data_IF_985175095528
#
_entry.id   IF_985175095528
#
_cell.length_a   1.000
_cell.length_b   1.000
_cell.length_c   1.000
_cell.angle_alpha   90.00
_cell.angle_beta   90.00
_cell.angle_gamma   90.00
#
_symmetry.space_group_name_H-M   'P 1'
#
loop_
_entity.id
_entity.type
_entity.pdbx_description
1 polymer ?
#
# COMPACT_ATOMS: atom_id res chain seq x y z
N UNK A 1 -10.48 -6.23 -43.04
CA UNK A 1 -9.58 -5.57 -42.96
C UNK A 1 -9.04 -5.90 -41.60
N UNK A 2 -7.91 -6.49 -40.93
CA UNK A 2 -7.47 -6.66 -39.47
C UNK A 2 -6.70 -5.37 -39.51
N UNK A 3 -7.19 -4.62 -38.85
CA UNK A 3 -6.16 -2.98 -37.97
C UNK A 3 -4.69 -3.95 -37.69
N UNK A 4 -3.95 -3.84 -37.71
CA UNK A 4 -2.19 -3.95 -37.60
C UNK A 4 -2.43 -2.97 -36.07
N UNK A 5 -2.03 -2.84 -35.04
CA UNK A 5 -1.82 -2.47 -33.55
C UNK A 5 -0.53 -1.96 -34.32
N UNK A 6 -0.16 -0.64 -34.46
CA UNK A 6 0.94 -0.10 -34.43
C UNK A 6 1.70 -0.13 -33.16
N UNK A 7 2.82 -1.15 -32.67
CA UNK A 7 3.54 -1.39 -31.72
C UNK A 7 3.97 0.15 -31.00
N UNK A 8 3.29 0.94 -30.78
CA UNK A 8 3.41 2.60 -30.67
C UNK A 8 4.84 2.20 -29.69
N UNK A 9 5.85 3.58 -29.89
CA UNK A 9 7.04 2.92 -28.65
C UNK A 9 6.88 3.85 -27.36
N UNK A 10 7.21 3.04 -26.08
CA UNK A 10 6.85 3.17 -25.11
C UNK A 10 7.61 4.95 -24.83
N UNK A 11 6.28 5.19 -23.85
CA UNK A 11 6.46 6.35 -23.25
C UNK A 11 7.57 6.58 -22.61
N UNK A 12 8.61 7.94 -22.92
CA UNK A 12 9.42 8.05 -21.94
C UNK A 12 9.37 8.29 -20.59
N UNK A 13 9.91 7.57 -19.45
CA UNK A 13 9.41 8.32 -17.83
C UNK A 13 9.92 9.41 -17.79
N UNK A 14 9.30 9.68 -16.96
CA UNK A 14 9.37 11.35 -16.48
C UNK A 14 10.00 10.72 -15.30
N UNK A 15 10.67 12.31 -14.63
CA UNK A 15 11.52 12.29 -13.71
C UNK A 15 11.20 12.53 -12.17
N UNK A 16 10.64 11.71 -11.11
CA UNK A 16 10.32 11.97 -9.92
C UNK A 16 10.87 11.32 -8.67
N UNK A 17 10.61 11.88 -7.80
CA UNK A 17 11.09 11.22 -6.13
C UNK A 17 10.08 10.91 -5.42
N UNK A 18 10.00 10.46 -4.00
CA UNK A 18 9.23 10.04 -3.14
C UNK A 18 10.19 9.27 -2.13
N UNK A 19 9.24 10.05 -0.87
CA UNK A 19 10.03 9.70 0.63
C UNK A 19 9.12 9.06 1.62
N UNK A 20 9.74 8.15 1.91
CA UNK A 20 9.38 7.26 2.73
C UNK A 20 9.38 7.65 4.40
N UNK A 21 8.73 8.56 4.85
CA UNK A 21 9.00 9.60 5.91
C UNK A 21 8.49 8.87 6.77
N UNK A 22 9.48 8.32 8.07
CA UNK A 22 9.69 7.54 9.46
C UNK A 22 9.72 8.16 10.51
N UNK A 23 8.48 8.13 11.45
CA UNK A 23 7.93 9.09 12.44
C UNK A 23 9.14 8.90 13.50
N UNK A 24 9.41 9.58 14.50
CA UNK A 24 9.77 9.14 15.88
C UNK A 24 9.47 7.25 16.49
N UNK A 25 8.61 7.47 16.35
CA UNK A 25 8.18 5.58 16.74
C UNK A 25 8.01 4.88 15.92
N UNK A 26 9.29 5.40 14.62
CA UNK A 26 9.02 3.86 13.53
C UNK A 26 7.75 3.89 12.38
N UNK A 27 6.57 4.82 12.27
CA UNK A 27 5.38 4.36 11.61
C UNK A 27 6.22 5.55 10.43
N UNK A 28 5.10 5.36 9.36
CA UNK A 28 5.39 5.25 8.20
C UNK A 28 4.12 6.64 7.33
N UNK A 29 5.02 7.37 7.18
CA UNK A 29 3.84 8.53 6.74
C UNK A 29 3.48 7.71 5.35
N UNK A 30 1.89 7.14 4.89
CA UNK A 30 1.05 7.38 3.56
C UNK A 30 0.25 8.24 3.86
N UNK A 31 -0.21 9.13 2.54
CA UNK A 31 -1.17 9.92 2.03
C UNK A 31 -2.30 9.08 0.93
N UNK A 32 -3.34 9.56 0.94
CA UNK A 32 -4.48 8.95 0.51
C UNK A 32 -5.50 10.01 0.17
N UNK A 33 -5.80 10.09 -1.40
CA UNK A 33 -6.70 11.46 -1.46
C UNK A 33 -8.05 10.73 -1.50
N UNK A 34 -8.43 11.60 -0.63
CA UNK A 34 -10.17 11.86 -0.70
C UNK A 34 -10.78 12.14 -2.08
N UNK A 35 -11.32 11.07 -2.64
CA UNK A 35 -12.20 11.66 -3.68
C UNK A 35 -14.08 12.42 -2.96
N UNK A 36 -14.03 13.53 -3.81
CA UNK A 36 -15.44 13.72 -3.48
C UNK A 36 -16.28 12.91 -5.09
N UNK A 37 -15.14 12.32 -6.11
CA UNK A 37 -16.44 12.49 -7.24
C UNK A 37 -16.12 10.29 -7.20
N UNK A 38 -17.44 9.87 -7.79
CA UNK A 38 -17.58 8.06 -7.85
C UNK A 38 -16.92 7.86 -8.84
N UNK A 39 -15.58 7.44 -9.24
CA UNK A 39 -15.24 6.92 -10.92
C UNK A 39 -13.75 6.24 -10.38
N UNK A 40 -12.86 6.36 -9.51
CA UNK A 40 -12.11 5.28 -8.88
C UNK A 40 -11.28 5.60 -7.73
N UNK A 41 -11.24 4.56 -6.92
CA UNK A 41 -10.39 4.63 -5.49
C UNK A 41 -9.02 4.88 -5.67
N UNK A 42 -8.85 5.53 -4.42
CA UNK A 42 -7.59 6.54 -4.82
C UNK A 42 -6.67 5.18 -3.80
N UNK A 43 -5.39 5.21 -4.87
CA UNK A 43 -4.33 4.49 -4.28
C UNK A 43 -4.06 5.44 -2.89
N UNK A 44 -3.28 4.56 -2.17
CA UNK A 44 -2.12 4.89 -0.70
C UNK A 44 -0.86 5.31 -1.13
N UNK A 45 -0.18 6.14 -1.02
CA UNK A 45 1.03 6.85 -1.41
C UNK A 45 2.16 7.03 -0.49
N UNK A 46 3.20 7.15 -0.54
CA UNK A 46 3.95 7.36 -0.16
C UNK A 46 4.28 8.99 -0.42
N UNK A 47 4.29 9.90 0.34
CA UNK A 47 4.60 11.11 -0.31
C UNK A 47 5.70 11.26 -1.81
N UNK A 48 5.62 12.08 -2.64
CA UNK A 48 6.22 12.61 -4.05
C UNK A 48 5.54 12.85 -5.07
N UNK A 49 6.40 13.26 -6.10
CA UNK A 49 6.35 13.72 -7.53
C UNK A 49 7.26 14.17 -8.32
N UNK A 50 6.61 15.11 -9.51
CA UNK A 50 7.44 14.76 -10.88
C UNK A 50 8.70 16.16 -9.66
N UNK A 51 9.81 15.31 -10.80
CA UNK A 51 11.27 16.91 -10.63
C UNK A 51 10.30 18.20 -11.40
N UNK A 52 10.43 19.26 -11.24
CA UNK A 52 10.36 20.54 -11.63
C UNK A 52 11.73 21.12 -11.70
N UNK A 53 11.49 22.09 -12.65
CA UNK A 53 12.58 23.04 -12.96
C UNK A 53 13.33 23.79 -11.57
N UNK A 54 12.56 23.81 -10.77
CA UNK A 54 13.30 25.06 -9.28
C UNK A 54 14.15 24.35 -8.45
N UNK A 55 13.92 22.08 -8.55
CA UNK A 55 14.60 20.97 -8.14
C UNK A 55 16.34 21.31 -8.45
N UNK A 56 16.13 21.87 -10.09
CA UNK A 56 17.57 21.59 -10.52
C UNK A 56 17.72 21.08 -12.00
N UNK A 57 19.08 20.81 -12.52
CA UNK A 57 19.35 20.45 -13.66
C UNK A 57 18.65 19.05 -13.52
N UNK A 58 17.92 18.53 -14.93
CA UNK A 58 17.46 17.46 -15.08
C UNK A 58 18.28 16.64 -16.32
N UNK A 59 19.01 15.77 -16.64
CA UNK A 59 19.34 14.85 -17.39
C UNK A 59 18.47 14.46 -18.73
N UNK A 60 18.97 14.89 -20.11
CA UNK A 60 17.76 14.70 -21.30
C UNK A 60 17.59 12.96 -21.20
N UNK A 61 16.16 12.49 -21.37
CA UNK A 61 15.77 11.44 -21.53
C UNK A 61 17.04 10.09 -22.29
N UNK A 62 17.76 10.30 -22.64
CA UNK A 62 18.90 9.32 -23.83
C UNK A 62 20.08 9.38 -22.27
N UNK A 63 20.22 10.46 -21.44
CA UNK A 63 21.64 10.31 -20.33
C UNK A 63 20.96 9.18 -19.48
N UNK A 64 21.93 8.18 -19.44
CA UNK A 64 21.94 6.76 -18.54
C UNK A 64 21.91 7.87 -16.53
N UNK A 65 21.94 9.20 -17.01
CA UNK A 65 22.26 9.55 -15.81
C UNK A 65 21.29 9.94 -15.33
N UNK A 66 19.76 10.39 -15.68
CA UNK A 66 18.67 10.50 -15.15
C UNK A 66 17.89 9.25 -14.52
N UNK A 67 18.40 8.04 -14.23
CA UNK A 67 18.41 7.60 -13.69
C UNK A 67 19.38 7.11 -12.34
N UNK A 68 20.02 7.86 -12.32
CA UNK A 68 20.86 8.31 -11.31
C UNK A 68 20.09 9.27 -9.84
N UNK A 69 20.62 8.86 -8.51
CA UNK A 69 20.11 10.00 -7.53
C UNK A 69 21.29 10.95 -7.75
N UNK A 70 20.69 12.11 -7.28
CA UNK A 70 20.84 13.29 -7.39
C UNK A 70 20.67 14.62 -6.43
N UNK A 71 21.41 15.62 -6.38
CA UNK A 71 20.29 16.80 -5.32
C UNK A 71 19.37 17.06 -5.96
N UNK A 72 19.01 16.93 -7.83
CA UNK A 72 17.57 17.38 -7.67
C UNK A 72 16.93 16.43 -7.56
N UNK A 73 16.90 15.11 -7.77
CA UNK A 73 16.10 14.67 -7.31
C UNK A 73 15.78 14.51 -5.63
N UNK A 74 16.78 14.83 -4.91
CA UNK A 74 16.34 14.91 -3.00
C UNK A 74 15.92 16.17 -2.61
N UNK A 75 15.70 17.42 -3.97
CA UNK A 75 14.53 18.77 -3.68
C UNK A 75 13.55 18.31 -3.97
N UNK A 76 13.74 18.04 -4.91
CA UNK A 76 12.58 17.59 -5.37
C UNK A 76 11.57 16.43 -4.53
N UNK A 77 12.00 15.62 -3.88
CA UNK A 77 11.84 14.61 -2.56
C UNK A 77 11.05 15.45 -1.05
N UNK A 78 11.92 16.73 -1.00
CA UNK A 78 11.82 17.08 0.16
C UNK A 78 10.52 18.42 -0.36
N UNK A 79 10.57 18.68 -1.11
CA UNK A 79 9.74 19.82 -1.77
C UNK A 79 8.17 19.07 -2.23
N UNK A 80 8.44 17.82 -2.41
CA UNK A 80 6.65 17.28 -2.53
C UNK A 80 6.05 17.12 -1.62
N UNK A 81 7.07 15.97 -0.35
CA UNK A 81 6.59 16.26 0.63
C UNK A 81 5.76 17.49 1.52
N UNK A 82 6.35 18.52 1.11
CA UNK A 82 6.06 19.57 1.53
C UNK A 82 4.44 20.25 0.66
N UNK A 83 4.49 19.94 -0.29
CA UNK A 83 3.46 20.08 -1.05
C UNK A 83 2.09 19.07 -0.58
N UNK A 84 2.20 18.29 -0.47
CA UNK A 84 1.34 16.81 -0.33
C UNK A 84 1.00 17.04 1.24
N UNK A 85 1.89 16.95 2.06
CA UNK A 85 1.87 16.59 3.68
C UNK A 85 1.56 17.72 4.34
N UNK A 86 2.33 19.31 4.30
CA UNK A 86 2.55 20.50 4.60
C UNK A 86 4.19 20.29 5.61
N UNK A 87 4.61 18.85 5.92
CA UNK A 87 5.76 18.63 7.01
C UNK A 87 6.97 19.10 6.36
N UNK A 88 7.68 19.87 7.01
CA UNK A 88 8.80 20.66 6.70
C UNK A 88 10.19 19.88 6.84
N UNK A 89 10.58 19.32 5.70
CA UNK A 89 12.25 18.81 6.10
C UNK A 89 12.90 19.90 5.58
N UNK A 90 13.51 20.93 6.72
CA UNK A 90 14.54 21.91 6.34
C UNK A 90 15.40 22.24 7.91
N UNK A 91 16.59 22.71 7.93
CA UNK A 91 17.01 22.90 8.99
C UNK A 91 18.02 24.38 8.61
N UNK A 92 18.49 24.87 9.40
CA UNK A 92 19.39 26.04 9.80
C UNK A 92 20.63 25.48 9.44
N UNK A 93 21.12 26.07 8.28
CA UNK A 93 22.59 25.28 7.36
C UNK A 93 24.22 25.18 8.36
N UNK A 94 24.04 26.50 9.70
CA UNK A 94 24.55 26.78 10.78
C UNK A 94 24.73 25.62 12.08
N UNK A 95 23.32 25.52 12.19
CA UNK A 95 23.84 25.04 13.33
C UNK A 95 23.01 23.24 13.49
N UNK A 96 22.78 23.00 12.39
CA UNK A 96 22.43 22.18 11.73
C UNK A 96 20.91 21.46 12.14
N UNK A 97 20.21 21.95 13.10
CA UNK A 97 19.15 22.28 14.09
C UNK A 97 17.91 22.13 12.52
N UNK A 98 16.78 21.03 13.16
CA UNK A 98 15.52 21.65 11.78
C UNK A 98 14.86 23.12 12.31
N UNK A 99 14.46 23.25 11.50
CA UNK A 99 13.31 24.73 11.21
C UNK A 99 12.36 24.32 11.36
N UNK A 100 11.82 25.07 12.29
CA UNK A 100 10.24 25.10 12.61
C UNK A 100 9.68 26.62 12.43
N UNK A 101 8.51 26.29 11.71
CA UNK A 101 7.79 27.40 10.92
C UNK A 101 6.26 27.23 11.67
N UNK A 102 5.74 28.19 12.08
CA UNK A 102 3.91 27.94 12.23
C UNK A 102 3.25 27.69 11.38
N UNK A 103 2.34 26.90 11.90
CA UNK A 103 1.34 26.19 11.03
C UNK A 103 0.62 27.14 10.13
N UNK A 104 0.04 28.10 10.51
CA UNK A 104 -0.33 29.49 9.67
C UNK A 104 0.71 30.19 8.21
N UNK A 105 1.87 30.16 8.88
CA UNK A 105 3.25 30.49 7.69
C UNK A 105 3.10 29.55 6.86
N UNK A 106 3.56 28.38 7.28
CA UNK A 106 3.55 26.78 6.47
C UNK A 106 2.81 26.78 5.44
N UNK A 107 1.21 26.42 5.79
CA UNK A 107 -0.06 26.74 4.93
C UNK A 107 -0.23 27.62 3.64
N UNK A 108 0.39 28.83 4.54
CA UNK A 108 0.65 30.20 3.11
C UNK A 108 1.43 29.72 1.80
N UNK A 109 2.65 29.21 2.65
CA UNK A 109 3.76 28.97 1.99
C UNK A 109 3.52 27.78 1.05
N UNK A 110 3.01 27.02 1.45
CA UNK A 110 2.84 25.89 0.55
C UNK A 110 2.13 25.82 -0.67
N UNK A 111 0.67 27.14 -0.32
CA UNK A 111 -0.10 27.57 -1.39
C UNK A 111 0.29 28.44 -2.38
N UNK A 112 2.09 28.91 -2.23
CA UNK A 112 2.36 29.97 -2.90
C UNK A 112 3.20 29.22 -4.23
N UNK A 113 4.11 27.85 -2.61
CA UNK A 113 4.91 27.15 -4.08
C UNK A 113 4.05 26.03 -4.74
N UNK A 114 3.15 25.50 -4.49
CA UNK A 114 1.92 24.63 -5.58
C UNK A 114 1.96 25.59 -6.51
N UNK A 115 1.35 26.91 -6.93
CA UNK A 115 1.00 27.89 -7.41
C UNK A 115 1.93 28.04 -8.46
N UNK A 116 3.43 27.83 -8.05
CA UNK A 116 4.76 28.64 -8.47
C UNK A 116 4.68 30.24 -8.42
N UNK A 117 4.51 30.45 -7.57
CA UNK A 117 4.57 32.12 -6.78
C UNK A 117 6.06 32.30 -6.71
N UNK A 118 6.28 31.28 -6.16
CA UNK A 118 7.43 31.44 -5.46
C UNK A 118 8.37 29.79 -5.51
N UNK A 119 9.75 29.01 -5.47
CA UNK A 119 10.45 28.40 -5.80
C UNK A 119 10.47 27.71 -3.66
N UNK A 120 10.39 26.67 -3.41
CA UNK A 120 10.44 25.94 -2.30
C UNK A 120 12.04 26.79 -1.07
N UNK A 121 12.99 26.96 -2.19
CA UNK A 121 14.07 27.27 -1.84
C UNK A 121 14.08 29.00 -1.25
N UNK A 122 13.39 29.57 -1.86
CA UNK A 122 13.35 31.06 -1.95
C UNK A 122 12.16 31.17 -0.46
N UNK A 123 11.17 30.31 -0.66
CA UNK A 123 10.20 30.72 0.51
C UNK A 123 11.22 30.04 2.21
N UNK A 124 11.83 29.19 1.76
CA UNK A 124 13.09 28.61 2.94
C UNK A 124 13.56 30.23 3.50
N UNK A 125 14.20 30.24 2.71
CA UNK A 125 15.22 31.53 3.13
C UNK A 125 14.49 32.92 3.73
N UNK A 126 13.29 32.61 3.44
CA UNK A 126 12.12 34.10 3.91
C UNK A 126 12.00 33.55 5.21
N UNK A 127 11.85 32.29 5.77
CA UNK A 127 11.63 31.77 7.36
C UNK A 127 12.93 32.39 7.83
N UNK A 128 13.91 31.88 7.41
CA UNK A 128 15.75 32.33 7.94
C UNK A 128 16.81 32.87 7.46
N UNK A 129 17.65 33.15 7.04
CA UNK A 129 19.06 33.52 6.05
C UNK A 129 19.04 32.27 5.81
N UNK A 130 19.54 31.43 6.91
CA UNK A 130 20.26 30.36 6.80
C UNK A 130 19.64 29.26 6.26
N UNK A 131 18.21 29.15 6.42
CA UNK A 131 17.14 27.84 6.08
C UNK A 131 17.74 27.03 5.02
N UNK A 132 17.85 25.73 4.81
CA UNK A 132 18.14 25.37 3.57
C UNK A 132 17.26 23.57 3.85
N UNK A 133 16.71 23.03 2.33
CA UNK A 133 16.20 21.76 2.88
C UNK A 133 16.92 20.80 3.17
N UNK A 134 16.78 19.92 3.97
CA UNK A 134 17.48 18.57 4.68
C UNK A 134 17.96 17.56 3.99
N UNK A 135 18.32 17.52 2.68
CA UNK A 135 18.44 16.55 1.22
C UNK A 135 19.43 15.93 1.77
N UNK A 136 20.32 15.83 2.41
CA UNK A 136 21.70 15.31 2.90
C UNK A 136 21.44 13.73 3.95
N UNK A 137 20.39 14.06 4.67
CA UNK A 137 19.80 13.28 5.06
C UNK A 137 18.77 11.93 4.80
N UNK A 138 18.12 12.26 3.61
CA UNK A 138 17.48 11.95 2.39
C UNK A 138 18.58 10.17 2.12
N UNK A 139 18.40 8.68 2.66
CA UNK A 139 18.88 7.85 2.13
C UNK A 139 18.20 7.31 0.91
N UNK A 140 18.86 6.74 -0.55
CA UNK A 140 18.45 6.25 -1.50
C UNK A 140 17.80 4.96 -1.13
N UNK A 141 17.16 4.19 -1.65
CA UNK A 141 16.46 3.29 -1.06
C UNK A 141 16.71 2.20 -2.57
N UNK A 142 15.80 3.07 -3.24
CA UNK A 142 15.64 2.19 -4.85
C UNK A 142 15.08 3.40 -5.56
N UNK A 143 15.27 2.36 -7.47
CA UNK A 143 14.45 3.13 -8.49
C UNK A 143 13.79 2.34 -8.88
N UNK A 144 12.39 2.78 -8.93
CA UNK A 144 11.23 2.32 -9.73
C UNK A 144 10.89 2.92 -10.98
N UNK A 145 10.82 2.32 -12.37
CA UNK A 145 10.61 2.53 -13.59
C UNK A 145 9.07 1.94 -13.66
N UNK A 146 8.41 2.84 -14.13
CA UNK A 146 6.88 2.39 -14.44
C UNK A 146 7.37 1.49 -15.60
N UNK A 147 6.50 0.17 -16.34
CA UNK A 147 6.65 -1.03 -16.94
C UNK A 147 6.09 -0.16 -18.26
N UNK A 148 6.14 -0.76 -19.48
CA UNK A 148 6.32 -0.16 -20.64
C UNK A 148 4.60 -0.02 -20.83
N UNK A 149 4.20 -0.92 -20.58
CA UNK A 149 2.70 -1.39 -20.84
C UNK A 149 1.90 -0.51 -20.10
N UNK A 150 2.11 0.57 -19.45
CA UNK A 150 1.82 1.47 -18.68
C UNK A 150 1.52 3.01 -19.52
N UNK A 151 0.65 3.67 -20.41
CA UNK A 151 0.68 5.13 -20.80
C UNK A 151 1.79 6.16 -20.27
N UNK A 152 1.36 6.38 -19.12
CA UNK A 152 1.90 7.07 -17.86
C UNK A 152 3.04 6.56 -17.64
N UNK A 153 4.38 6.61 -17.60
CA UNK A 153 5.43 6.40 -17.04
C UNK A 153 6.65 7.68 -16.39
N UNK A 154 7.34 7.10 -15.18
CA UNK A 154 7.94 7.83 -14.00
C UNK A 154 9.22 7.19 -13.94
N UNK A 155 10.03 7.50 -14.13
CA UNK A 155 11.11 6.96 -13.29
C UNK A 155 11.38 7.64 -11.67
N UNK A 156 11.03 6.92 -10.68
CA UNK A 156 11.20 7.37 -9.36
C UNK A 156 11.69 6.91 -8.02
N UNK A 157 13.03 7.70 -8.21
CA UNK A 157 13.66 7.54 -7.12
C UNK A 157 13.12 7.70 -5.43
N UNK A 158 13.27 6.74 -4.79
CA UNK A 158 12.62 6.64 -3.59
C UNK A 158 13.31 6.66 -2.39
N UNK A 159 13.03 6.97 -1.47
CA UNK A 159 14.29 7.44 -0.38
C UNK A 159 13.78 6.68 0.75
N UNK A 160 14.34 6.94 1.96
CA UNK A 160 14.12 6.51 3.77
C UNK A 160 14.74 8.11 4.02
N UNK A 161 13.39 8.68 5.05
CA UNK A 161 13.59 9.55 5.70
C UNK A 161 13.62 9.18 7.47
N UNK A 162 14.25 9.72 8.13
CA UNK A 162 13.93 9.76 9.46
C UNK A 162 13.80 10.94 10.49
N UNK A 163 12.91 10.59 11.18
CA UNK A 163 12.55 11.63 12.02
C UNK A 163 13.23 11.54 13.09
N UNK A 164 13.94 12.39 14.00
CA UNK A 164 14.46 11.77 14.80
C UNK A 164 13.88 11.11 16.39
N UNK A 165 14.56 10.25 17.18
CA UNK A 165 13.88 9.74 18.19
C UNK A 165 13.25 10.60 18.87
N UNK A 166 12.19 10.14 20.00
CA UNK A 166 11.18 10.82 21.22
C UNK A 166 12.45 11.88 21.81
N UNK A 167 13.69 10.92 22.24
CA UNK A 167 14.83 11.83 23.24
C UNK A 167 15.66 12.87 22.59
N UNK A 168 15.28 12.92 21.39
CA UNK A 168 15.92 14.31 20.55
C UNK A 168 15.06 15.12 20.04
N UNK A 169 13.60 15.20 19.98
CA UNK A 169 12.83 15.95 19.08
C UNK A 169 12.36 17.02 20.06
N UNK A 170 12.57 18.59 19.64
CA UNK A 170 12.03 19.49 19.73
C UNK A 170 10.50 19.43 19.99
N UNK A 171 9.57 19.84 20.83
CA UNK A 171 8.55 20.00 21.16
C UNK A 171 7.74 20.41 19.69
N UNK A 172 8.13 21.91 19.35
CA UNK A 172 7.67 22.38 18.03
C UNK A 172 7.93 21.85 17.00
N UNK A 173 8.39 20.54 16.94
CA UNK A 173 9.13 19.88 15.23
C UNK A 173 7.58 18.42 15.98
N UNK A 174 7.45 18.40 16.94
CA UNK A 174 6.26 17.63 17.24
C UNK A 174 5.26 17.82 16.49
N UNK A 175 4.54 19.65 17.36
CA UNK A 175 3.60 19.62 16.61
C UNK A 175 3.35 20.01 14.95
N UNK A 176 4.07 19.75 14.34
CA UNK A 176 3.93 19.98 12.97
C UNK A 176 3.55 18.45 12.21
N UNK A 177 3.85 17.51 13.02
CA UNK A 177 3.65 16.08 12.57
C UNK A 177 1.94 15.44 12.70
N UNK A 178 1.46 15.02 11.86
CA UNK A 178 0.28 14.55 12.23
C UNK A 178 0.15 13.63 13.88
N UNK A 179 -0.62 13.82 14.56
CA UNK A 179 -0.93 12.88 15.48
C UNK A 179 -1.05 11.46 15.16
N UNK A 180 -0.41 10.53 16.11
CA UNK A 180 -0.35 9.20 15.83
C UNK A 180 -1.68 8.30 15.68
N UNK A 181 -1.78 7.81 14.44
CA UNK A 181 -3.23 6.77 14.33
C UNK A 181 -4.13 8.22 14.11
N UNK A 182 -4.02 9.33 14.11
CA UNK A 182 -5.01 10.05 13.91
C UNK A 182 -4.83 10.57 12.15
N UNK A 183 -5.90 10.94 11.59
CA UNK A 183 -5.96 11.55 10.38
C UNK A 183 -5.95 13.18 10.03
N UNK A 184 -4.70 13.29 9.59
CA UNK A 184 -4.62 14.63 9.26
C UNK A 184 -5.38 14.70 7.46
N UNK A 185 -6.48 15.60 7.25
CA UNK A 185 -6.87 16.47 6.08
C UNK A 185 -6.37 17.57 5.90
N UNK A 186 -5.25 18.27 4.61
CA UNK A 186 -4.87 18.72 3.87
C UNK A 186 -5.25 19.00 2.50
N UNK A 187 -6.18 19.84 2.38
CA UNK A 187 -6.52 20.64 1.19
C UNK A 187 -5.19 21.22 0.70
N UNK A 188 -5.18 20.45 -0.76
CA UNK A 188 -4.25 20.61 -1.58
C UNK A 188 -5.04 21.14 -2.88
N UNK A 189 -4.71 22.36 -3.21
CA UNK A 189 -5.41 23.16 -4.22
C UNK A 189 -4.89 22.77 -5.45
N UNK A 190 -5.56 22.23 -6.43
CA UNK A 190 -5.06 22.10 -7.83
C UNK A 190 -4.67 22.40 -9.07
N UNK A 191 -3.94 22.64 -9.64
CA UNK A 191 -3.07 23.03 -11.08
C UNK A 191 -4.67 23.95 -11.72
N UNK A 192 -5.99 23.15 -11.66
CA UNK A 192 -6.79 24.06 -12.75
C UNK A 192 -7.76 23.97 -11.46
N UNK A 193 -7.21 24.97 -10.76
CA UNK A 193 -7.74 25.21 -10.01
C UNK A 193 -9.22 24.49 -8.59
N UNK A 194 -9.04 23.77 -8.79
CA UNK A 194 -9.89 23.04 -7.78
C UNK A 194 -9.01 22.60 -6.60
N UNK A 195 -9.68 21.70 -5.74
CA UNK A 195 -9.26 21.24 -4.13
C UNK A 195 -9.17 19.99 -4.22
N UNK A 196 -8.18 19.28 -3.74
CA UNK A 196 -7.81 17.65 -3.35
C UNK A 196 -7.69 17.56 -2.00
N UNK A 197 -8.61 16.92 -1.47
CA UNK A 197 -8.80 16.83 -0.07
C UNK A 197 -7.60 15.71 0.02
N UNK A 198 -6.59 15.69 1.02
CA UNK A 198 -5.45 14.50 1.12
C UNK A 198 -5.58 13.84 2.49
N UNK A 199 -5.83 13.08 2.86
CA UNK A 199 -5.90 12.19 4.08
C UNK A 199 -3.76 11.63 4.58
N UNK A 200 -3.41 12.81 5.22
CA UNK A 200 -2.39 11.93 5.86
C UNK A 200 -2.32 11.18 6.90
N UNK A 201 -1.74 10.33 7.34
CA UNK A 201 -1.64 9.08 8.30
C UNK A 201 -0.79 8.12 8.87
N UNK A 202 0.18 8.61 10.01
CA UNK A 202 1.24 7.25 10.66
C UNK A 202 0.77 5.92 11.05
N UNK A 203 0.70 5.09 10.43
CA UNK A 203 0.93 3.70 10.86
C UNK A 203 2.46 2.83 10.87
N UNK A 204 1.97 1.91 11.41
CA UNK A 204 3.41 1.04 11.59
C UNK A 204 3.37 0.26 9.93
N UNK A 205 4.37 -0.24 9.34
CA UNK A 205 4.63 -0.91 7.85
C UNK A 205 3.50 -1.75 7.76
N UNK A 206 3.51 -2.47 9.00
CA UNK A 206 3.19 -3.79 9.10
C UNK A 206 1.46 -3.60 8.89
N UNK A 207 0.98 -2.81 9.52
CA UNK A 207 -0.58 -2.38 9.62
C UNK A 207 -0.77 -1.84 7.89
N UNK A 208 0.07 -1.09 7.73
CA UNK A 208 -0.39 -0.96 6.00
C UNK A 208 -0.47 -2.20 5.03
N UNK A 209 0.82 -2.77 4.76
CA UNK A 209 0.85 -4.28 4.63
C UNK A 209 -0.41 -4.99 4.93
N UNK A 210 -0.83 -5.21 6.33
CA UNK A 210 -1.79 -5.85 6.73
C UNK A 210 -3.37 -5.73 5.98
N UNK A 211 -3.12 -3.97 5.73
CA UNK A 211 -4.58 -3.83 5.42
C UNK A 211 -4.67 -4.14 3.87
N UNK A 212 -3.85 -3.58 2.79
CA UNK A 212 -3.57 -3.87 1.38
C UNK A 212 -3.58 -5.66 1.19
N UNK A 213 -3.23 -6.23 1.95
CA UNK A 213 -3.13 -7.81 1.36
C UNK A 213 -4.57 -7.91 2.13
N UNK A 214 -5.26 -7.47 3.03
CA UNK A 214 -6.87 -7.66 3.51
C UNK A 214 -7.79 -6.90 2.11
N UNK A 215 -7.33 -6.05 1.31
CA UNK A 215 -8.13 -5.34 0.58
C UNK A 215 -8.91 -4.05 0.54
N UNK A 216 -8.50 -3.74 2.34
CA UNK A 216 -8.82 -2.30 3.23
C UNK A 216 -8.15 -1.34 1.69
N UNK A 217 -7.43 -1.14 1.75
CA UNK A 217 -6.89 -0.08 1.00
C UNK A 217 -6.42 -0.54 -0.34
N UNK A 218 -5.57 0.51 -1.47
CA UNK A 218 -4.77 -0.11 -2.70
C UNK A 218 -3.75 0.66 -2.34
N UNK A 219 -2.43 -0.58 -2.42
CA UNK A 219 -1.07 -0.11 -2.87
C UNK A 219 -0.77 -0.84 -3.83
N UNK A 220 0.22 0.30 -4.86
CA UNK A 220 0.70 -0.21 -5.70
C UNK A 220 1.80 -1.24 -5.65
N UNK A 221 2.45 -2.21 -6.49
CA UNK A 221 3.70 -3.09 -6.38
C UNK A 221 4.91 -2.27 -5.69
N UNK A 222 5.61 -0.99 -5.85
CA UNK A 222 6.34 -0.37 -5.11
C UNK A 222 6.30 -0.02 -3.99
N UNK A 223 4.85 0.67 -3.15
CA UNK A 223 4.32 1.09 -2.02
C UNK A 223 4.67 0.00 -1.15
N UNK A 224 3.68 -1.53 -1.83
CA UNK A 224 3.77 -2.45 -1.37
C UNK A 224 5.21 -3.54 -0.53
N UNK A 225 5.74 -3.31 -2.17
CA UNK A 225 7.13 -3.85 -1.40
C UNK A 225 8.19 -3.02 -0.03
N UNK A 226 8.10 -1.73 -0.34
CA UNK A 226 9.01 -1.27 0.24
C UNK A 226 8.18 -0.88 1.65
N UNK A 227 6.87 -1.11 2.20
CA UNK A 227 6.37 -1.19 3.17
C UNK A 227 6.71 -2.67 3.91
N UNK A 228 6.85 -3.64 3.01
CA UNK A 228 6.88 -5.01 3.35
C UNK A 228 8.49 -5.59 3.59
N UNK A 229 9.03 -4.73 2.93
CA UNK A 229 11.21 -4.44 3.51
C UNK A 229 11.07 -4.21 4.60
N UNK A 230 10.26 -2.47 5.04
CA UNK A 230 10.77 -2.22 6.31
C UNK A 230 9.99 -2.62 7.57
N UNK A 231 8.86 -3.28 7.27
CA UNK A 231 8.31 -3.75 8.52
C UNK A 231 8.86 -4.85 8.73
N UNK A 232 10.01 -5.54 8.26
CA UNK A 232 10.60 -6.66 8.43
C UNK A 232 11.71 -5.86 9.33
N UNK A 233 11.90 -5.56 9.80
CA UNK A 233 13.25 -3.80 10.74
C UNK A 233 12.56 -3.66 11.50
N UNK A 234 11.63 -2.29 11.20
CA UNK A 234 11.01 -1.78 12.29
C UNK A 234 9.72 -2.16 13.06
N UNK A 235 9.11 -2.77 13.27
CA UNK A 235 7.77 -4.02 13.45
C UNK A 235 8.06 -4.94 13.99
N UNK A 236 9.17 -5.02 14.21
CA UNK A 236 9.71 -6.29 14.74
C UNK A 236 8.89 -6.41 16.80
N UNK A 237 8.83 -7.45 16.64
CA UNK A 237 7.91 -7.22 18.19
C UNK A 237 8.62 -7.85 19.19
N UNK A 238 8.64 -7.06 20.52
CA UNK A 238 7.42 -6.01 20.94
C UNK A 238 7.58 -4.61 20.33
N UNK A 239 6.72 -4.20 19.74
CA UNK A 239 6.77 -3.02 19.57
C UNK A 239 6.33 -1.62 20.70
N UNK A 240 5.13 -1.92 21.41
CA UNK A 240 4.81 -0.67 21.91
C UNK A 240 5.78 -0.55 23.03
N UNK A 241 6.54 -1.09 23.66
CA UNK A 241 7.06 -1.02 24.66
C UNK A 241 9.10 -1.06 24.32
N UNK A 242 9.26 -0.64 22.99
CA UNK A 242 10.44 -0.61 22.36
C UNK A 242 11.47 0.43 22.92
N UNK A 243 12.27 0.27 23.34
CA UNK A 243 13.61 1.43 24.14
C UNK A 243 13.31 2.11 23.29
N UNK A 244 13.91 3.43 23.19
CA UNK A 244 14.56 4.25 22.05
C UNK A 244 15.84 3.90 21.31
N UNK A 245 16.81 2.77 22.21
CA UNK A 245 18.00 2.23 22.26
C UNK A 245 17.68 1.36 21.23
N UNK A 246 16.39 0.45 21.04
CA UNK A 246 16.17 -0.87 20.42
C UNK A 246 15.42 0.11 19.60
N UNK A 247 14.71 1.13 18.97
CA UNK A 247 14.75 1.75 17.80
C UNK A 247 15.44 1.94 16.93
N UNK A 248 16.74 2.51 17.40
CA UNK A 248 17.84 3.01 17.29
C UNK A 248 18.02 2.07 16.51
N UNK A 249 18.28 0.58 17.18
CA UNK A 249 19.04 -0.77 16.55
C UNK A 249 18.00 -0.97 15.29
N UNK A 250 16.64 -0.85 15.60
CA UNK A 250 16.34 -1.41 14.31
C UNK A 250 16.32 -0.86 13.20
N UNK A 251 16.63 0.92 13.02
CA UNK A 251 16.50 2.00 12.46
C UNK A 251 17.95 1.52 11.50
N UNK A 252 19.08 1.09 12.52
CA UNK A 252 20.43 1.04 11.97
C UNK A 252 20.52 -0.75 11.05
N UNK A 253 19.56 -1.52 11.59
CA UNK A 253 19.60 -2.43 10.88
C UNK A 253 18.84 -2.28 9.40
N UNK A 254 18.21 -1.91 9.66
CA UNK A 254 17.47 -1.35 8.33
C UNK A 254 18.40 -0.16 6.89
N UNK A 255 19.05 0.50 7.80
CA UNK A 255 20.36 1.61 6.97
C UNK A 255 21.21 0.01 6.24
N UNK A 256 21.32 -0.50 7.20
CA UNK A 256 22.63 -2.08 6.98
C UNK A 256 22.08 -2.63 5.38
N UNK A 257 20.26 -3.14 5.55
CA UNK A 257 19.83 -3.58 5.15
C UNK A 257 20.19 -2.73 3.48
N UNK A 258 19.74 -1.35 3.61
CA UNK A 258 19.49 -0.72 2.35
C UNK A 258 21.26 -0.34 1.57
N UNK A 259 21.95 -0.56 2.19
CA UNK A 259 23.50 -0.59 1.62
C UNK A 259 24.19 -2.27 1.64
N UNK A 260 23.13 -3.18 1.42
CA UNK A 260 23.19 -4.82 1.24
C UNK A 260 22.83 -4.97 0.39
N UNK A 261 23.29 -6.68 -0.23
CA UNK A 261 22.68 -7.07 -1.64
C UNK A 261 23.83 -6.81 -2.57
N UNK A 262 23.43 -7.49 -3.38
CA UNK A 262 24.09 -7.54 -5.14
C UNK A 262 23.13 -7.02 -5.93
N UNK A 263 23.06 -5.78 -6.63
CA UNK A 263 23.54 -4.55 -6.35
C UNK A 263 23.07 -4.27 -5.06
N UNK A 264 23.72 -2.99 -3.92
CA UNK A 264 23.23 -3.10 -2.75
C UNK A 264 21.27 -2.34 -3.42
N UNK A 265 20.47 -2.23 -2.35
CA UNK A 265 18.89 -2.10 -3.12
C UNK A 265 19.12 -0.73 -3.36
N UNK A 266 19.81 -0.03 -2.73
CA UNK A 266 20.17 1.83 -2.93
C UNK A 266 20.17 1.93 -4.31
N UNK A 267 21.00 0.99 -5.05
CA UNK A 267 21.47 1.24 -6.60
C UNK A 267 20.51 -0.03 -7.06
N UNK A 268 19.82 -0.65 -6.88
CA UNK A 268 18.56 -1.43 -7.32
C UNK A 268 17.60 -0.28 -8.27
N UNK A 269 17.72 -0.68 -9.83
CA UNK A 269 16.67 -0.20 -10.64
C UNK A 269 15.62 -1.14 -10.85
N UNK A 270 14.33 -1.09 -10.77
CA UNK A 270 13.29 -2.04 -11.26
C UNK A 270 12.52 -1.49 -12.10
N UNK A 271 12.12 -2.50 -12.83
CA UNK A 271 11.17 -2.37 -14.15
C UNK A 271 10.59 -3.20 -14.27
N UNK A 272 9.23 -3.92 -13.41
CA UNK A 272 8.76 -4.85 -13.43
C UNK A 272 8.10 -5.87 -14.63
N UNK A 273 7.93 -6.74 -14.41
CA UNK A 273 7.81 -7.51 -15.53
C UNK A 273 7.35 -9.01 -15.17
N UNK A 274 5.76 -9.22 -15.76
CA UNK A 274 4.54 -10.17 -15.62
C UNK A 274 5.49 -11.47 -16.17
N UNK A 275 5.62 -12.38 -15.07
CA UNK A 275 6.27 -13.69 -15.30
C UNK A 275 5.20 -14.64 -15.67
N UNK A 276 4.39 -14.38 -14.81
CA UNK A 276 2.93 -15.91 -14.61
C UNK A 276 2.04 -15.23 -14.52
N UNK A 277 1.00 -15.61 -14.24
CA UNK A 277 -0.18 -16.00 -13.03
C UNK A 277 -0.38 -16.74 -13.05
N UNK A 278 -0.70 -17.00 -11.63
CA UNK A 278 -0.83 -18.05 -10.66
C UNK A 278 -2.59 -18.04 -10.41
N UNK A 279 -2.41 -19.72 -10.13
CA UNK A 279 -3.99 -20.08 -10.15
C UNK A 279 -5.23 -19.43 -9.84
N UNK A 280 -5.02 -18.68 -8.79
CA UNK A 280 -5.90 -17.87 -8.04
C UNK A 280 -6.29 -16.83 -8.84
N UNK A 281 -5.50 -16.33 -9.98
CA UNK A 281 -5.51 -15.23 -10.82
C UNK A 281 -4.88 -13.80 -10.25
N UNK A 282 -3.65 -13.99 -9.68
CA UNK A 282 -2.79 -12.90 -9.51
C UNK A 282 -1.54 -13.68 -10.34
N UNK A 283 -0.96 -11.84 -11.03
CA UNK A 283 -0.19 -12.05 -11.82
C UNK A 283 1.16 -11.43 -10.60
N UNK A 284 2.37 -12.52 -11.43
CA UNK A 284 3.19 -12.47 -10.38
C UNK A 284 5.01 -11.85 -11.42
N UNK A 285 4.83 -10.85 -10.60
CA UNK A 285 6.16 -9.57 -11.37
C UNK A 285 7.08 -9.80 -10.85
N UNK A 286 7.85 -10.03 -11.85
CA UNK A 286 9.50 -10.69 -11.25
C UNK A 286 10.03 -8.84 -11.23
N UNK A 287 11.20 -8.80 -10.63
CA UNK A 287 11.96 -7.61 -10.00
C UNK A 287 13.10 -7.50 -10.79
N UNK A 288 13.88 -8.40 -11.19
CA UNK A 288 15.13 -7.78 -11.90
C UNK A 288 15.55 -7.51 -12.89
N UNK A 289 14.26 -6.71 -13.93
CA UNK A 289 14.93 -5.63 -14.88
C UNK A 289 14.70 -4.84 -14.59
N UNK A 290 15.90 -3.64 -15.38
CA UNK A 290 15.99 -2.22 -15.17
C UNK A 290 15.13 -1.26 -15.37
N UNK A 291 14.42 -2.39 -17.26
CA UNK A 291 13.89 -1.74 -17.95
C UNK A 291 14.26 -1.63 -19.31
N UNK A 292 13.52 -0.95 -20.28
CA UNK A 292 14.59 -0.87 -21.63
C UNK A 292 15.32 0.33 -21.31
N UNK A 293 15.06 1.53 -20.73
CA UNK A 293 15.93 2.54 -20.21
C UNK A 293 17.47 2.62 -20.10
N UNK A 294 17.52 0.72 -19.31
CA UNK A 294 18.49 1.01 -18.68
C UNK A 294 19.58 -0.11 -19.50
N UNK A 295 19.18 -0.93 -20.94
CA UNK A 295 19.33 -1.42 -21.74
C UNK A 295 21.25 -1.25 -21.81
N UNK A 296 21.75 -2.27 -21.36
CA UNK A 296 23.12 -2.31 -21.79
C UNK A 296 24.45 -1.93 -20.90
N UNK A 297 23.40 -1.54 -19.38
CA UNK A 297 23.92 -0.73 -18.24
C UNK A 297 23.77 -1.73 -17.48
N UNK A 298 24.93 -1.25 -16.20
CA UNK A 298 25.21 -2.36 -14.99
C UNK A 298 24.41 -2.46 -14.06
N UNK A 299 23.34 -1.66 -14.28
CA UNK A 299 22.17 -1.49 -13.19
C UNK A 299 21.75 -3.19 -13.66
N UNK A 300 21.13 -3.15 -12.44
CA UNK A 300 20.06 -4.36 -12.22
C UNK A 300 18.87 -4.69 -10.96
N UNK A 301 17.79 -5.14 -10.60
CA UNK A 301 16.86 -4.61 -10.03
C UNK A 301 17.05 -5.98 -8.99
N UNK A 302 15.49 -6.08 -8.28
CA UNK A 302 16.05 -7.48 -7.48
C UNK A 302 15.90 -9.36 -8.07
N UNK A 303 16.37 -9.81 -7.46
CA UNK A 303 16.56 -11.27 -8.62
C UNK A 303 15.68 -12.30 -7.46
N UNK A 304 15.91 -11.99 -6.28
CA UNK A 304 15.11 -13.37 -5.25
C UNK A 304 13.55 -13.17 -5.07
N UNK A 305 12.86 -11.94 -5.21
CA UNK A 305 11.93 -11.79 -4.93
C UNK A 305 10.92 -11.34 -6.17
N UNK A 306 9.99 -11.59 -5.93
CA UNK A 306 8.39 -11.12 -7.02
C UNK A 306 7.40 -10.75 -6.10
N UNK A 307 6.76 -9.73 -6.85
CA UNK A 307 5.57 -9.49 -6.16
C UNK A 307 4.32 -10.17 -6.78
N UNK A 308 3.42 -10.66 -6.13
CA UNK A 308 2.30 -11.06 -6.04
C UNK A 308 1.08 -10.20 -6.42
N UNK A 309 0.26 -9.71 -7.50
CA UNK A 309 -0.77 -8.64 -7.20
C UNK A 309 -1.83 -9.03 -8.11
N UNK A 310 -3.15 -8.85 -8.15
CA UNK A 310 -4.24 -8.90 -8.60
C UNK A 310 -4.75 -7.84 -9.01
N UNK A 311 -4.69 -7.65 -10.10
CA UNK A 311 -5.20 -6.45 -10.52
C UNK A 311 -6.58 -6.45 -11.34
N UNK A 312 -7.69 -5.24 -10.65
CA UNK A 312 -9.24 -5.13 -11.44
C UNK A 312 -8.92 -3.71 -11.47
N UNK A 313 -9.69 -3.48 -13.04
CA UNK A 313 -9.88 -2.07 -13.32
C UNK A 313 -9.06 -0.96 -13.49
N UNK A 314 -7.63 -1.16 -13.32
CA UNK A 314 -6.58 -0.55 -12.35
C UNK A 314 -6.15 -0.17 -11.55
N UNK A 315 -7.12 -1.06 -10.26
CA UNK A 315 -6.31 -1.31 -9.18
C UNK A 315 -5.97 -2.26 -8.86
N UNK A 316 -4.61 -2.22 -7.91
CA UNK A 316 -3.96 -3.15 -7.08
C UNK A 316 -4.43 -3.58 -5.55
N UNK A 317 -4.67 -5.08 -6.07
CA UNK A 317 -5.65 -5.77 -4.96
C UNK A 317 -4.77 -7.03 -4.40
N UNK A 318 -4.90 -7.81 -3.03
CA UNK A 318 -4.36 -8.75 -2.90
C UNK A 318 -2.66 -8.86 -2.80
N UNK A 319 -2.20 -7.74 -2.82
CA UNK A 319 -0.53 -7.42 -2.86
C UNK A 319 -0.18 -8.58 -2.33
N UNK A 320 1.23 -9.13 -2.44
CA UNK A 320 2.31 -10.05 -1.76
C UNK A 320 3.67 -10.20 -2.14
N UNK A 321 4.16 -10.24 -1.29
CA UNK A 321 6.02 -10.89 -1.60
C UNK A 321 5.84 -12.13 -1.27
N UNK A 322 7.12 -12.49 -2.50
CA UNK A 322 7.40 -13.91 -2.50
C UNK A 322 8.55 -14.27 -2.81
N UNK A 323 9.44 -15.35 -2.36
CA UNK A 323 10.22 -15.76 -3.29
C UNK A 323 10.20 -16.30 -4.55
N UNK A 324 11.08 -15.78 -5.27
CA UNK A 324 10.90 -16.38 -6.90
C UNK A 324 11.05 -17.80 -7.35
N UNK A 325 12.09 -18.21 -6.52
CA UNK A 325 12.03 -19.49 -6.09
C UNK A 325 10.56 -20.20 -5.78
N UNK A 326 9.85 -19.97 -4.92
CA UNK A 326 9.62 -20.88 -3.98
C UNK A 326 7.99 -20.88 -4.46
N UNK A 327 7.40 -19.46 -5.12
CA UNK A 327 6.59 -19.09 -6.06
C UNK A 327 6.57 -19.90 -7.70
N UNK A 328 7.70 -19.52 -7.83
CA UNK A 328 7.82 -20.66 -9.20
C UNK A 328 7.66 -22.14 -9.19
N UNK A 329 8.27 -22.38 -7.84
CA UNK A 329 8.15 -23.91 -7.47
C UNK A 329 6.84 -24.90 -7.16
N UNK A 330 5.91 -23.60 -6.42
CA UNK A 330 4.71 -23.81 -6.10
C UNK A 330 3.89 -23.95 -7.61
N UNK A 331 3.82 -23.42 -8.34
CA UNK A 331 3.52 -23.46 -9.76
C UNK A 331 3.60 -24.25 -10.59
N UNK A 332 5.27 -24.83 -10.47
CA UNK A 332 5.05 -26.16 -11.63
C UNK A 332 4.88 -27.06 -10.82
N UNK A 333 5.04 -27.87 -9.47
CA UNK A 333 4.54 -28.71 -8.92
C UNK A 333 3.23 -28.97 -9.27
N UNK A 334 2.09 -27.88 -9.50
CA UNK A 334 0.67 -28.15 -9.64
C UNK A 334 0.24 -27.32 -10.69
N UNK A 335 0.80 -28.15 -11.83
CA UNK A 335 0.48 -27.50 -13.16
C UNK A 335 -0.91 -27.31 -13.41
N UNK A 336 -1.91 -26.54 -14.52
CA UNK A 336 -3.14 -26.54 -14.68
C UNK A 336 -3.59 -27.70 -15.45
N UNK A 337 -5.22 -28.03 -15.25
CA UNK A 337 -5.48 -29.52 -15.59
C UNK A 337 -5.56 -28.93 -17.74
N UNK A 338 -4.95 -29.28 -18.28
CA UNK A 338 -4.35 -29.10 -19.44
C UNK A 338 -3.12 -28.80 -20.23
N UNK A 339 -1.86 -29.10 -19.26
CA UNK A 339 -0.63 -29.32 -19.94
C UNK A 339 -0.21 -30.40 -19.56
N UNK A 340 -0.48 -31.55 -20.51
CA UNK A 340 0.79 -32.60 -20.07
C UNK A 340 2.34 -32.37 -20.26
N UNK A 341 3.15 -32.20 -19.13
CA UNK A 341 4.30 -32.33 -19.24
C UNK A 341 4.24 -33.16 -18.32
N UNK A 342 4.88 -34.56 -19.13
CA UNK A 342 5.64 -35.69 -18.32
C UNK A 342 7.20 -35.52 -18.54
N UNK A 343 7.41 -35.46 -16.85
CA UNK A 343 8.97 -35.43 -16.55
C UNK A 343 8.74 -36.14 -15.16
N UNK A 344 9.92 -37.05 -15.14
CA UNK A 344 10.11 -38.67 -14.30
C UNK A 344 10.92 -37.40 -13.35
N UNK A 345 10.65 -37.70 -12.26
CA UNK A 345 12.32 -37.74 -11.51
C UNK A 345 11.93 -38.46 -9.95
N UNK A 346 12.97 -39.14 -9.82
CA UNK A 346 12.89 -40.01 -8.95
C UNK A 346 12.55 -39.48 -7.59
N UNK A 347 12.56 -39.69 -6.65
CA UNK A 347 12.14 -38.96 -5.15
C UNK A 347 12.58 -40.40 -4.13
N UNK A 348 13.82 -39.62 -3.34
CA UNK A 348 14.73 -39.55 -2.18
C UNK A 348 13.71 -39.18 -0.63
N UNK A 349 13.13 -40.15 -0.25
CA UNK A 349 12.51 -39.83 0.89
C UNK A 349 13.71 -39.41 1.86
N UNK A 350 13.36 -38.42 2.47
CA UNK A 350 12.94 -38.64 4.11
C UNK A 350 12.27 -36.60 5.00
N UNK A 351 11.34 -37.22 5.68
CA UNK A 351 10.35 -36.50 6.51
C UNK A 351 10.96 -36.30 7.96
N UNK A 352 10.73 -34.98 8.28
CA UNK A 352 10.18 -34.91 9.98
C UNK A 352 9.43 -34.14 10.69
N UNK A 353 8.70 -34.35 11.62
CA UNK A 353 7.46 -34.22 11.95
C UNK A 353 7.14 -33.02 12.47
N UNK A 354 5.14 -33.35 12.29
CA UNK A 354 4.65 -31.78 12.94
C UNK A 354 4.15 -31.83 14.38
N UNK A 355 4.45 -30.57 15.14
CA UNK A 355 3.56 -30.28 16.21
C UNK A 355 2.67 -29.34 16.02
N UNK A 356 1.59 -29.47 16.67
CA UNK A 356 0.05 -28.94 16.21
C UNK A 356 0.02 -27.59 16.81
N UNK A 357 -0.63 -26.70 16.37
CA UNK A 357 -1.07 -25.42 16.98
C UNK A 357 -2.63 -25.03 16.20
N UNK A 358 -3.62 -25.52 17.26
CA UNK A 358 -4.93 -26.04 16.83
C UNK A 358 -5.22 -24.20 17.52
N UNK A 359 -5.83 -23.50 16.40
CA UNK A 359 -6.63 -21.99 16.72
C UNK A 359 -7.92 -21.91 17.07
N UNK A 360 -8.50 -21.73 17.59
CA UNK A 360 -9.94 -22.12 18.26
C UNK A 360 -10.63 -20.20 18.07
N UNK A 361 -11.49 -20.28 16.89
CA UNK A 361 -12.27 -19.21 16.67
C UNK A 361 -13.47 -19.28 17.53
N UNK A 362 -13.51 -18.36 18.21
CA UNK A 362 -14.59 -17.99 19.27
C UNK A 362 -16.10 -17.29 18.44
N UNK A 363 -16.79 -17.53 18.48
CA UNK A 363 -18.21 -17.09 18.18
C UNK A 363 -18.38 -15.34 18.86
N UNK A 364 -17.94 -14.74 17.81
CA UNK A 364 -18.38 -13.12 18.09
C UNK A 364 -19.87 -12.66 16.74
N UNK A 365 -20.45 -12.67 18.11
CA UNK A 365 -22.14 -12.28 17.15
C UNK A 365 -22.03 -10.35 17.77
N UNK A 366 -21.02 -9.73 17.23
CA UNK A 366 -21.09 -8.42 17.65
C UNK A 366 -22.37 -7.57 17.19
N UNK A 367 -22.74 -6.97 18.26
CA UNK A 367 -24.26 -6.09 17.89
C UNK A 367 -23.60 -5.09 16.83
N UNK A 368 -24.77 -4.76 16.06
CA UNK A 368 -24.35 -3.48 15.21
C UNK A 368 -23.80 -2.37 15.58
N UNK A 369 -22.69 -2.26 15.05
CA UNK A 369 -22.39 -0.91 15.40
C UNK A 369 -23.39 0.03 15.02
N UNK A 370 -23.83 1.33 15.87
CA UNK A 370 -24.13 2.62 15.69
C UNK A 370 -23.94 3.86 15.68
N UNK A 371 -23.70 4.56 14.61
CA UNK A 371 -23.30 5.60 14.66
C UNK A 371 -24.16 6.62 15.56
N UNK A 372 -23.73 7.29 17.09
CA UNK A 372 -24.39 7.75 18.18
C UNK A 372 -23.75 9.34 18.24
N UNK A 373 -24.51 10.49 18.49
CA UNK A 373 -24.03 11.94 19.26
C UNK A 373 -23.62 11.53 20.87
N UNK A 374 -23.05 12.71 20.89
CA UNK A 374 -22.84 12.96 22.52
C UNK A 374 -24.16 12.76 23.39
N UNK A 375 -25.16 12.62 23.03
CA UNK A 375 -26.40 12.29 24.03
C UNK A 375 -26.73 10.98 23.51
N UNK A 376 -26.59 10.13 23.11
CA UNK A 376 -27.13 8.41 22.84
C UNK A 376 -28.18 8.78 21.59
N UNK A 377 -28.28 9.86 20.79
CA UNK A 377 -29.20 10.15 19.71
C UNK A 377 -28.26 9.13 18.64
N UNK A 378 -29.18 8.19 17.92
CA UNK A 378 -28.94 7.65 16.71
C UNK A 378 -28.89 8.64 15.53
N UNK A 379 -27.30 8.77 14.68
CA UNK A 379 -27.28 9.89 13.38
C UNK A 379 -27.46 8.82 12.24
N UNK A 380 -27.87 7.66 12.43
CA UNK A 380 -27.60 6.99 11.10
C UNK A 380 -29.20 7.17 10.75
N UNK A 381 -29.39 7.77 9.44
CA UNK A 381 -30.74 7.62 8.36
C UNK A 381 -31.13 6.35 8.55
N UNK A 382 -30.55 5.27 8.17
CA UNK A 382 -30.98 3.80 8.26
C UNK A 382 -29.47 2.65 8.83
N UNK A 383 -30.04 1.90 9.59
CA UNK A 383 -28.89 1.20 9.63
C UNK A 383 -28.82 0.12 8.69
N UNK A 384 -28.35 -0.13 7.87
CA UNK A 384 -28.00 -1.04 6.51
C UNK A 384 -28.34 -2.75 7.17
N UNK A 385 -28.73 -3.20 5.85
CA UNK A 385 -29.09 -5.08 6.40
C UNK A 385 -27.30 -5.80 6.39
N UNK A 386 -26.93 -6.74 6.66
CA UNK A 386 -25.27 -7.16 6.62
C UNK A 386 -25.66 -8.30 6.22
N UNK A 387 -25.19 -9.04 4.91
CA UNK A 387 -25.07 -10.13 4.66
C UNK A 387 -24.61 -11.07 5.27
N UNK A 388 -25.51 -12.15 5.85
CA UNK A 388 -25.23 -13.61 6.49
C UNK A 388 -23.55 -14.17 6.76
N UNK A 389 -23.24 -14.45 5.21
CA UNK A 389 -22.15 -15.18 4.76
C UNK A 389 -21.23 -14.10 5.18
N UNK A 390 -20.90 -12.87 4.67
CA UNK A 390 -19.79 -12.50 4.15
C UNK A 390 -19.36 -11.17 5.48
N UNK A 391 -20.61 -11.11 6.29
CA UNK A 391 -20.90 -10.12 7.17
C UNK A 391 -20.24 -8.06 6.62
N UNK A 392 -20.44 -8.35 5.00
CA UNK A 392 -20.18 -6.98 4.69
C UNK A 392 -22.10 -6.35 4.17
N UNK A 393 -21.70 -4.96 4.37
CA UNK A 393 -22.96 -4.18 4.46
C UNK A 393 -23.83 -4.56 3.21
N UNK A 394 -25.31 -4.00 3.02
CA UNK A 394 -25.67 -4.33 2.15
C UNK A 394 -26.47 -3.09 1.82
N UNK A 395 -25.97 -2.88 0.64
CA UNK A 395 -26.34 -1.30 -0.25
C UNK A 395 -27.52 -0.96 -0.52
N UNK A 396 -28.33 0.05 -0.52
CA UNK A 396 -29.49 0.07 -1.18
C UNK A 396 -29.52 -0.17 -2.67
N UNK A 397 -29.06 -0.13 -3.25
CA UNK A 397 -28.33 0.38 -4.92
C UNK A 397 -28.25 -1.33 -5.12
N UNK A 398 -27.87 -2.65 -4.46
CA UNK A 398 -27.49 -4.04 -4.57
C UNK A 398 -29.23 -4.47 -4.81
N UNK A 399 -29.30 -4.57 -5.95
CA UNK A 399 -30.96 -5.40 -6.38
C UNK A 399 -30.95 -6.99 -6.43
N UNK A 400 -29.57 -6.97 -6.57
CA UNK A 400 -28.87 -8.18 -6.68
C UNK A 400 -29.09 -8.80 -5.19
N UNK A 401 -29.11 -8.51 -4.12
CA UNK A 401 -29.11 -8.79 -3.25
C UNK A 401 -31.01 -9.36 -2.82
N UNK A 402 -30.82 -10.30 -2.04
CA UNK A 402 -31.75 -11.43 -1.62
C UNK A 402 -31.82 -11.53 0.10
N UNK A 403 -33.42 -11.54 0.22
CA UNK A 403 -33.26 -11.74 1.93
C UNK A 403 -34.20 -13.70 1.85
N UNK A 404 -33.43 -14.44 2.48
CA UNK A 404 -34.31 -15.74 2.05
C UNK A 404 -34.80 -15.97 3.73
N UNK A 405 -35.93 -16.22 3.54
CA UNK A 405 -36.61 -16.33 5.05
C UNK A 405 -37.02 -18.15 4.62
N UNK A 406 -36.94 -18.92 5.67
CA UNK A 406 -36.82 -20.39 5.82
C UNK A 406 -37.73 -20.59 7.07
N UNK A 407 -38.79 -21.04 6.97
CA UNK A 407 -39.97 -21.41 7.70
C UNK A 407 -39.27 -22.63 9.15
N UNK A 408 -39.53 -22.36 10.28
CA UNK A 408 -39.02 -23.50 10.96
C UNK A 408 -40.34 -24.37 11.01
N UNK A 409 -40.16 -25.58 11.20
CA UNK A 409 -41.14 -26.77 10.95
C UNK A 409 -41.53 -28.00 12.63
N UNK A 410 -42.13 -28.23 13.26
CA UNK A 410 -42.12 -29.01 14.21
C UNK A 410 -42.21 -30.41 14.13
N UNK A 411 -42.31 -31.47 15.08
CA UNK A 411 -41.98 -32.35 14.67
C UNK A 411 -43.08 -33.43 13.98
N UNK A 412 -44.20 -32.82 13.89
CA UNK A 412 -45.56 -33.19 12.53
C UNK A 412 -45.09 -32.34 11.50
N UNK A 413 -44.13 -31.64 11.06
CA UNK A 413 -43.71 -31.15 9.73
C UNK A 413 -45.02 -29.98 9.75
N UNK A 414 -45.38 -29.40 10.58
CA UNK A 414 -45.81 -28.03 11.04
C UNK A 414 -45.19 -26.79 10.78
N UNK A 415 -45.69 -25.79 10.31
CA UNK A 415 -45.09 -24.49 10.26
C UNK A 415 -45.16 -23.81 11.56
N UNK A 416 -43.91 -23.55 12.55
CA UNK A 416 -43.82 -23.38 14.00
C UNK A 416 -44.88 -21.57 14.00
N UNK A 417 -44.73 -20.80 12.76
CA UNK A 417 -45.32 -19.28 12.89
C UNK A 417 -43.34 -18.61 12.96
N UNK A 418 -42.73 -19.62 13.37
CA UNK A 418 -41.37 -18.49 13.41
C UNK A 418 -40.07 -18.76 12.21
N UNK A 419 -39.29 -18.14 11.37
CA UNK A 419 -38.85 -17.90 10.23
C UNK A 419 -37.32 -17.24 10.71
N UNK A 420 -36.34 -18.23 10.14
CA UNK A 420 -34.89 -18.07 10.02
C UNK A 420 -34.42 -17.62 9.14
N UNK A 421 -33.45 -16.38 9.09
CA UNK A 421 -33.58 -15.27 7.78
C UNK A 421 -32.40 -15.21 7.28
N UNK A 422 -31.61 -15.47 6.80
CA UNK A 422 -30.60 -15.20 5.56
C UNK A 422 -30.72 -13.99 4.74
N UNK A 423 -29.38 -13.01 4.83
CA UNK A 423 -29.38 -12.42 3.78
C UNK A 423 -27.97 -12.17 2.89
N UNK A 424 -28.08 -12.64 1.97
CA UNK A 424 -27.24 -12.64 0.72
C UNK A 424 -27.08 -11.68 0.03
N UNK A 425 -25.75 -10.57 0.11
CA UNK A 425 -25.74 -9.81 -0.86
C UNK A 425 -25.28 -10.13 -2.93
N UNK A 426 -25.50 -9.32 -3.40
CA UNK A 426 -25.57 -9.61 -4.78
C UNK A 426 -24.22 -10.51 -5.15
N UNK A 427 -23.07 -9.75 -4.27
CA UNK A 427 -21.86 -10.22 -4.57
C UNK A 427 -21.15 -11.79 -4.72
N UNK A 428 -22.13 -12.08 -3.27
CA UNK A 428 -22.03 -13.58 -3.29
C UNK A 428 -22.84 -14.95 -4.42
N UNK A 429 -24.05 -14.16 -4.79
CA UNK A 429 -25.25 -14.30 -5.77
C UNK A 429 -24.19 -14.44 -7.21
N UNK A 430 -23.66 -13.40 -8.35
CA UNK A 430 -22.57 -12.99 -9.25
C UNK A 430 -21.50 -14.47 -9.12
N UNK A 431 -21.31 -14.60 -8.49
CA UNK A 431 -20.48 -15.64 -8.30
C UNK A 431 -20.59 -17.12 -7.88
N UNK A 432 -22.26 -17.46 -8.50
CA UNK A 432 -23.00 -18.60 -8.12
C UNK A 432 -22.22 -19.17 -6.47
N UNK A 433 -21.62 -18.39 -5.23
CA UNK A 433 -21.39 -18.79 -4.14
C UNK A 433 -22.45 -19.33 -3.35
N UNK A 434 -23.92 -18.75 -3.64
CA UNK A 434 -24.82 -18.78 -2.95
C UNK A 434 -25.54 -20.23 -2.21
N UNK A 435 -25.47 -21.26 -2.82
CA UNK A 435 -25.95 -22.45 -2.42
C UNK A 435 -24.43 -23.06 -1.59
N UNK A 436 -23.32 -22.29 -1.62
CA UNK A 436 -22.34 -22.83 -0.98
C UNK A 436 -22.22 -22.32 0.80
N UNK A 437 -22.20 -21.01 0.52
CA UNK A 437 -22.80 -20.05 1.44
C UNK A 437 -23.95 -20.68 2.42
N UNK A 438 -25.12 -20.63 1.55
CA UNK A 438 -26.21 -21.38 2.50
C UNK A 438 -26.13 -22.67 2.90
N UNK A 439 -25.91 -23.58 2.66
CA UNK A 439 -25.16 -24.58 3.37
C UNK A 439 -24.61 -24.99 3.92
N UNK A 440 -23.58 -23.89 4.76
CA UNK A 440 -22.77 -23.67 5.24
C UNK A 440 -23.49 -23.25 6.68
N UNK A 441 -24.14 -22.08 6.33
CA UNK A 441 -24.68 -20.86 7.16
C UNK A 441 -25.99 -22.04 8.09
N UNK A 442 -26.93 -22.84 6.67
CA UNK A 442 -27.84 -24.23 7.79
C UNK A 442 -27.05 -24.32 8.02
N UNK A 443 -26.23 -25.47 7.82
CA UNK A 443 -25.25 -26.15 9.00
C UNK A 443 -24.74 -25.86 10.19
N UNK A 444 -24.48 -24.55 10.70
CA UNK A 444 -23.80 -23.93 11.31
C UNK A 444 -25.09 -24.01 12.94
N UNK A 445 -26.06 -23.76 11.66
CA UNK A 445 -27.67 -23.01 12.59
C UNK A 445 -28.11 -24.35 12.76
N UNK A 446 -27.87 -25.59 12.39
CA UNK A 446 -28.24 -26.94 13.35
C UNK A 446 -29.33 -27.08 12.17
N UNK A 447 -29.75 -26.89 11.20
CA UNK A 447 -30.47 -26.76 10.22
C UNK A 447 -30.51 -28.20 9.17
N UNK A 448 -28.70 -28.66 8.72
CA UNK A 448 -28.56 -29.39 7.90
C UNK A 448 -27.62 -29.96 8.74
N UNK A 449 -27.47 -31.44 8.38
CA UNK A 449 -26.28 -32.15 8.63
C UNK A 449 -25.32 -32.52 7.47
N UNK A 450 -24.15 -32.57 7.68
CA UNK A 450 -23.29 -33.33 6.93
C UNK A 450 -22.77 -32.88 5.55
N UNK A 451 -24.04 -31.42 4.96
CA UNK A 451 -23.48 -30.86 3.93
C UNK A 451 -22.75 -30.17 3.35
N UNK A 452 -21.66 -29.35 4.36
CA UNK A 452 -20.71 -28.91 4.21
C UNK A 452 -19.06 -29.43 5.03
N UNK A 453 -18.04 -29.68 4.40
CA UNK A 453 -17.02 -30.02 5.41
C UNK A 453 -16.47 -29.39 4.84
N UNK A 454 -15.51 -28.16 5.51
CA UNK A 454 -14.30 -28.11 5.56
C UNK A 454 -13.49 -28.75 5.14
N UNK A 455 -13.18 -28.72 4.00
CA UNK A 455 -11.82 -29.32 3.12
C UNK A 455 -10.39 -28.56 3.93
N UNK A 456 -9.78 -29.00 4.79
CA UNK A 456 -8.65 -28.60 4.98
C UNK A 456 -7.88 -29.81 3.82
N UNK A 457 -7.75 -28.74 3.08
CA UNK A 457 -6.04 -28.53 1.92
C UNK A 457 -5.74 -27.51 2.42
N UNK A 458 -3.97 -28.02 3.44
CA UNK A 458 -3.40 -29.28 2.90
C UNK A 458 -2.52 -28.22 1.68
#
# INVERSE_FOLDING_TARGET
MSSSKHDSEPAVPRPSSSVLLISSKNEILILHRVKTSTSFASAHVFPGGNLSSQDGELPPPEDLARHDDSPSYRRAAIRELFEESGILLAKDRNSGKMLAVDEPTREAGRRLIHQNKTTFEEWLKQQSPGAESDIGQLIPFTRWITPTNVPKRYTTQMYLYFLPLPSKVDKNILDQLPVEGEYEEHQIPTSDGGIEVMEAQFLPASTWVSRAQKAEIVLFPPQFLLLHLVSGFLDKEPRADASVEEMEKRRQALIKFVHSGYPPWKDKCISPKMLLMTRDGRSVLGLNDPGPELKGSPKRGESEKVVLVRFNKGSAREVAVGWKTDVLQEERLYPWRGMDISVEIATALEKPSTSNLTVARQNLNPKPAKMENEKGEIVDLYVPRKCSATNRIIKANDHASVQLSVGKVDENGRYTGENQTYALCGFIRARGESDDSFNRLAQRDGYLKNVWTASSQR
#
